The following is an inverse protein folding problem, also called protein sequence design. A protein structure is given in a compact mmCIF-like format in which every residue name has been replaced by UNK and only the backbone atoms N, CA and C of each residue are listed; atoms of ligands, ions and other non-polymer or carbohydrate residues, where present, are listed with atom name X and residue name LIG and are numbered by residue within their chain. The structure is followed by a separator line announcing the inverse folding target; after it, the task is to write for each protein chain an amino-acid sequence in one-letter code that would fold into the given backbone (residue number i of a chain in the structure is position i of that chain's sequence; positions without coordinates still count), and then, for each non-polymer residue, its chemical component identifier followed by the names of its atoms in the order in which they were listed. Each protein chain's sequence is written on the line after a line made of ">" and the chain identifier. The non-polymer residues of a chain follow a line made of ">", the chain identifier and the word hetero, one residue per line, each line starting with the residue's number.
data_IF_560751005509
#
_entry.id   IF_560751005509
#
_cell.length_a   1.000
_cell.length_b   1.000
_cell.length_c   1.000
_cell.angle_alpha   90.00
_cell.angle_beta   90.00
_cell.angle_gamma   90.00
#
_symmetry.space_group_name_H-M   'P 1'
#
loop_
_entity.id
_entity.type
_entity.pdbx_description
1 polymer ?
#
# COMPACT_ATOMS: atom_id res chain seq x y z
N UNK A 1 -36.45 -21.38 -63.38
CA UNK A 1 -37.64 -21.17 -62.47
C UNK A 1 -37.35 -21.16 -61.02
N UNK A 2 -38.38 -20.75 -60.63
CA UNK A 2 -38.81 -20.68 -58.84
C UNK A 2 -39.63 -21.79 -59.06
N UNK A 3 -40.20 -21.96 -57.58
CA UNK A 3 -39.95 -20.88 -56.19
C UNK A 3 -39.58 -21.93 -54.99
N UNK A 4 -39.33 -21.70 -53.68
CA UNK A 4 -40.20 -20.78 -52.76
C UNK A 4 -39.45 -20.31 -51.63
N UNK A 5 -40.22 -19.43 -51.13
CA UNK A 5 -39.61 -18.51 -49.78
C UNK A 5 -40.70 -18.42 -48.79
N UNK A 6 -41.04 -17.72 -48.34
CA UNK A 6 -40.28 -16.82 -47.27
C UNK A 6 -40.52 -17.08 -46.08
N UNK A 7 -39.80 -16.84 -44.96
CA UNK A 7 -40.36 -15.81 -43.08
C UNK A 7 -38.55 -15.70 -42.28
N UNK A 8 -39.23 -14.03 -42.19
CA UNK A 8 -38.84 -14.19 -40.24
C UNK A 8 -37.46 -13.62 -40.42
N UNK A 9 -37.04 -11.97 -40.86
CA UNK A 9 -35.87 -11.12 -40.24
C UNK A 9 -36.37 -11.13 -38.82
N UNK A 10 -35.50 -11.23 -37.73
CA UNK A 10 -35.89 -11.17 -36.65
C UNK A 10 -34.97 -10.41 -36.29
N UNK A 11 -35.31 -8.59 -35.49
CA UNK A 11 -34.00 -7.87 -35.20
C UNK A 11 -33.30 -8.44 -34.16
N UNK A 12 -32.09 -7.51 -33.97
CA UNK A 12 -31.00 -8.09 -32.81
C UNK A 12 -32.12 -7.17 -31.74
N UNK A 13 -32.09 -8.01 -30.78
CA UNK A 13 -32.30 -7.61 -29.61
C UNK A 13 -31.45 -6.51 -28.82
N UNK A 14 -32.48 -5.35 -28.60
CA UNK A 14 -31.84 -4.04 -27.75
C UNK A 14 -31.62 -4.48 -26.57
N UNK A 15 -29.97 -4.77 -26.18
CA UNK A 15 -29.55 -4.62 -24.86
C UNK A 15 -29.82 -4.04 -24.02
N UNK A 16 -30.32 -3.68 -23.17
CA UNK A 16 -30.73 -2.34 -22.43
C UNK A 16 -29.18 -2.36 -21.65
N UNK A 17 -28.66 -0.39 -22.03
CA UNK A 17 -27.55 -0.33 -21.44
C UNK A 17 -26.89 -0.53 -20.05
N UNK A 18 -25.89 -1.62 -19.82
CA UNK A 18 -24.77 -1.21 -18.33
C UNK A 18 -24.14 -0.06 -18.31
N UNK A 19 -25.15 1.27 -17.50
CA UNK A 19 -23.92 2.17 -17.75
C UNK A 19 -22.70 1.79 -16.54
N UNK A 20 -21.84 2.43 -16.89
CA UNK A 20 -20.29 2.79 -16.21
C UNK A 20 -20.41 2.72 -14.58
N UNK A 21 -20.15 1.55 -13.94
CA UNK A 21 -19.90 1.47 -12.35
C UNK A 21 -18.62 2.41 -12.12
N UNK A 22 -19.45 3.82 -11.75
CA UNK A 22 -18.04 4.74 -11.16
C UNK A 22 -18.60 4.48 -9.51
N UNK A 23 -17.58 3.59 -8.75
CA UNK A 23 -18.16 3.36 -7.14
C UNK A 23 -17.89 5.15 -6.62
N UNK A 24 -19.58 5.61 -6.45
CA UNK A 24 -19.90 7.01 -5.71
C UNK A 24 -20.12 6.33 -4.34
N UNK A 25 -19.45 6.38 -3.30
CA UNK A 25 -19.46 6.44 -1.79
C UNK A 25 -20.95 7.59 -1.64
N UNK A 26 -22.20 6.77 -1.20
CA UNK A 26 -23.19 7.72 -0.80
C UNK A 26 -23.25 7.49 0.51
N UNK A 27 -24.07 8.24 1.06
CA UNK A 27 -23.98 8.46 3.04
C UNK A 27 -24.97 7.26 3.74
N UNK A 28 -24.61 6.56 4.32
CA UNK A 28 -25.50 5.98 5.16
C UNK A 28 -26.57 6.33 6.50
N UNK A 29 -27.38 6.27 5.90
CA UNK A 29 -28.71 6.86 7.06
C UNK A 29 -28.60 5.96 8.63
N UNK A 30 -28.14 6.86 9.95
CA UNK A 30 -28.05 6.07 10.95
C UNK A 30 -29.12 5.43 11.26
N UNK A 31 -29.75 4.16 12.30
CA UNK A 31 -30.03 3.40 12.62
C UNK A 31 -31.31 4.70 13.40
N UNK A 32 -32.36 4.13 13.85
CA UNK A 32 -33.34 4.56 14.79
C UNK A 32 -33.13 3.54 16.07
N UNK A 33 -32.91 4.67 17.08
CA UNK A 33 -33.01 4.32 17.98
C UNK A 33 -33.58 4.84 18.81
N UNK A 34 -34.80 3.30 19.57
CA UNK A 34 -36.19 3.89 20.56
C UNK A 34 -35.31 3.96 21.99
N UNK A 35 -35.93 5.29 22.82
CA UNK A 35 -35.87 5.67 24.29
C UNK A 35 -36.12 4.48 24.95
N UNK A 36 -34.77 4.24 25.97
CA UNK A 36 -34.79 3.46 27.28
C UNK A 36 -34.34 4.13 27.92
N UNK A 37 -34.76 4.54 29.12
CA UNK A 37 -34.25 5.50 30.63
C UNK A 37 -33.53 4.26 31.53
N UNK A 38 -32.07 4.41 31.38
CA UNK A 38 -31.20 3.48 32.09
C UNK A 38 -29.76 4.68 32.65
N UNK A 39 -30.08 5.35 33.61
CA UNK A 39 -28.65 6.11 34.16
C UNK A 39 -27.74 5.16 34.53
N UNK A 40 -26.49 5.31 33.94
CA UNK A 40 -25.55 4.72 34.29
C UNK A 40 -23.99 5.77 34.17
N UNK A 41 -23.85 6.21 35.28
CA UNK A 41 -22.64 7.63 35.25
C UNK A 41 -21.74 7.77 34.26
N UNK A 42 -22.09 9.25 33.42
CA UNK A 42 -20.39 9.93 32.76
C UNK A 42 -20.07 10.42 33.67
N UNK A 43 -18.85 9.86 33.55
CA UNK A 43 -17.54 10.61 34.00
C UNK A 43 -17.61 12.11 33.87
N UNK A 44 -17.62 12.84 34.61
CA UNK A 44 -17.99 14.10 34.23
C UNK A 44 -15.87 14.52 33.78
N UNK A 45 -16.27 14.80 32.40
CA UNK A 45 -15.33 15.70 31.45
C UNK A 45 -15.36 17.36 32.29
N UNK A 46 -14.49 17.40 33.05
CA UNK A 46 -13.79 18.69 33.42
C UNK A 46 -13.76 19.52 32.53
N UNK A 47 -14.05 20.44 31.97
CA UNK A 47 -14.17 21.56 30.70
C UNK A 47 -12.77 22.08 31.38
N UNK A 48 -11.43 21.60 30.78
CA UNK A 48 -10.54 21.75 30.29
C UNK A 48 -9.83 22.41 29.71
N UNK A 49 -9.81 23.91 29.89
CA UNK A 49 -9.31 25.32 29.08
C UNK A 49 -8.51 24.96 27.96
N UNK A 50 -8.61 25.69 27.04
CA UNK A 50 -8.12 26.00 25.62
C UNK A 50 -8.17 24.47 24.88
N UNK A 51 -9.15 24.52 24.16
CA UNK A 51 -9.14 24.31 22.43
C UNK A 51 -9.14 26.01 22.29
N UNK A 52 -8.46 26.17 22.01
CA UNK A 52 -8.46 27.93 20.83
C UNK A 52 -9.40 28.50 20.88
N UNK A 53 -10.23 29.29 21.25
CA UNK A 53 -11.38 29.98 21.30
C UNK A 53 -10.83 31.21 19.91
N UNK A 54 -11.86 30.68 19.08
CA UNK A 54 -12.01 31.59 17.73
C UNK A 54 -11.65 33.23 17.76
N UNK A 55 -11.16 33.95 16.80
CA UNK A 55 -10.80 34.66 17.26
C UNK A 55 -12.53 36.19 16.78
N UNK A 56 -12.01 36.94 17.66
CA UNK A 56 -13.57 37.89 17.86
C UNK A 56 -13.67 37.92 15.84
N UNK A 57 -14.53 38.33 15.67
CA UNK A 57 -15.00 38.47 14.05
C UNK A 57 -14.39 40.02 13.60
N UNK A 58 -13.13 40.85 14.41
CA UNK A 58 -13.02 41.90 13.67
C UNK A 58 -11.48 41.47 13.70
N UNK A 59 -10.94 40.12 14.30
CA UNK A 59 -9.25 40.28 14.67
C UNK A 59 -8.66 39.89 12.66
N UNK A 60 -7.51 39.89 12.30
CA UNK A 60 -7.01 39.35 11.20
C UNK A 60 -6.56 37.98 11.48
N UNK A 61 -7.38 36.88 10.84
CA UNK A 61 -6.87 35.73 11.72
C UNK A 61 -4.89 35.00 11.73
N UNK A 62 -4.58 35.44 10.53
CA UNK A 62 -3.38 35.60 10.33
C UNK A 62 -2.52 35.88 11.22
N UNK A 63 -2.90 37.46 11.91
CA UNK A 63 -2.04 37.99 12.66
C UNK A 63 -2.21 37.20 14.12
N UNK A 64 -3.34 37.04 14.73
CA UNK A 64 -3.89 35.85 15.59
C UNK A 64 -3.64 34.39 15.79
N UNK A 65 -3.12 33.82 15.14
CA UNK A 65 -2.65 32.64 15.03
C UNK A 65 -1.10 32.81 14.97
N UNK A 66 -0.37 33.68 14.18
CA UNK A 66 0.93 33.80 14.16
C UNK A 66 1.60 34.13 15.77
N UNK A 67 0.61 35.09 16.36
CA UNK A 67 1.04 35.68 17.39
C UNK A 67 0.58 34.40 18.87
N UNK A 68 -0.30 33.66 18.49
CA UNK A 68 -0.81 32.59 19.36
C UNK A 68 -0.06 31.36 19.42
N UNK A 69 0.25 30.76 18.27
CA UNK A 69 1.73 29.91 18.34
C UNK A 69 3.14 30.68 19.03
N UNK A 70 3.45 32.00 18.63
CA UNK A 70 4.59 32.55 19.00
C UNK A 70 4.49 32.62 20.87
N UNK A 71 3.74 32.40 21.22
CA UNK A 71 2.97 32.88 22.85
C UNK A 71 3.18 31.29 23.21
N UNK A 72 2.33 30.29 22.92
CA UNK A 72 2.05 29.31 23.12
C UNK A 72 2.42 27.90 22.88
N UNK A 73 3.11 27.04 23.46
CA UNK A 73 3.77 25.71 23.36
C UNK A 73 2.51 24.83 23.15
N UNK A 74 1.78 24.37 21.26
CA UNK A 74 1.27 23.46 21.13
C UNK A 74 2.19 22.56 20.28
N UNK A 75 1.54 21.17 20.42
CA UNK A 75 1.70 20.08 20.02
C UNK A 75 0.66 19.80 18.27
N UNK A 76 1.59 18.94 17.56
CA UNK A 76 0.72 18.79 16.22
C UNK A 76 -0.73 18.10 17.11
N UNK A 77 -0.93 17.47 17.68
CA UNK A 77 -2.47 16.83 18.25
C UNK A 77 -3.11 17.44 18.69
N UNK A 78 -2.41 18.67 18.60
CA UNK A 78 -4.21 19.97 19.36
C UNK A 78 -4.00 20.93 18.41
N UNK A 79 -3.22 20.96 17.11
CA UNK A 79 -3.49 21.31 16.09
C UNK A 79 -4.26 20.33 14.85
N UNK A 80 -4.38 19.55 15.28
CA UNK A 80 -5.14 18.62 14.83
C UNK A 80 -6.42 18.31 15.10
N UNK A 81 -6.99 18.88 16.55
CA UNK A 81 -7.99 18.75 16.48
C UNK A 81 -9.15 20.05 16.54
N UNK A 82 -7.78 21.10 16.62
CA UNK A 82 -8.45 22.48 16.20
C UNK A 82 -8.79 23.01 14.57
N UNK A 83 -7.98 22.10 14.05
CA UNK A 83 -8.35 21.85 12.23
C UNK A 83 -9.66 20.91 12.38
N UNK A 84 -9.80 20.45 12.70
CA UNK A 84 -11.06 19.26 12.40
C UNK A 84 -12.23 20.28 12.67
N UNK A 85 -12.47 20.83 14.07
CA UNK A 85 -13.43 21.32 14.16
C UNK A 85 -13.79 22.80 13.22
N UNK A 86 -12.51 24.02 13.06
CA UNK A 86 -12.77 24.75 12.01
C UNK A 86 -12.88 24.69 10.72
N UNK A 87 -12.52 23.10 10.11
CA UNK A 87 -12.88 22.88 8.74
C UNK A 87 -14.35 21.68 8.61
N UNK A 88 -15.24 21.63 9.86
CA UNK A 88 -16.81 21.52 10.13
C UNK A 88 -17.28 22.71 10.00
N UNK A 89 -17.26 23.87 10.71
CA UNK A 89 -17.41 24.96 10.26
C UNK A 89 -17.05 25.92 8.66
N UNK A 90 -15.95 25.06 8.11
CA UNK A 90 -16.01 25.94 6.94
C UNK A 90 -15.14 26.82 6.89
N UNK A 91 -14.65 27.03 7.77
CA UNK A 91 -13.73 28.06 8.27
C UNK A 91 -12.19 28.18 7.50
N UNK A 92 -12.63 27.98 6.32
CA UNK A 92 -11.36 28.13 5.30
C UNK A 92 -10.13 28.83 5.84
N UNK A 93 -10.33 30.25 5.94
CA UNK A 93 -9.67 31.50 6.01
C UNK A 93 -8.82 31.35 7.41
N UNK A 94 -9.57 30.70 8.30
CA UNK A 94 -8.94 30.16 9.84
C UNK A 94 -8.10 29.31 9.76
N UNK A 95 -8.46 27.98 8.93
CA UNK A 95 -7.34 26.98 8.73
C UNK A 95 -6.56 27.08 8.28
N UNK A 96 -6.30 28.22 7.23
CA UNK A 96 -5.20 28.66 6.53
C UNK A 96 -4.22 29.21 7.52
N UNK A 97 -4.95 30.45 8.00
CA UNK A 97 -4.47 31.27 8.93
C UNK A 97 -3.37 30.40 10.21
N UNK A 98 -3.86 29.47 10.76
CA UNK A 98 -3.98 28.62 11.73
C UNK A 98 -2.39 27.71 11.75
N UNK A 99 -2.75 26.78 10.22
CA UNK A 99 -1.17 26.20 9.61
C UNK A 99 -0.09 26.84 9.36
N UNK A 100 -0.30 28.47 8.64
CA UNK A 100 0.74 29.22 8.34
C UNK A 100 1.25 29.83 9.74
N UNK A 101 0.64 29.99 10.70
CA UNK A 101 1.10 30.20 11.60
C UNK A 101 1.96 28.93 12.90
N UNK A 102 1.24 28.29 12.78
CA UNK A 102 1.79 26.74 13.04
C UNK A 102 3.51 26.06 12.33
N UNK A 103 2.80 26.11 11.30
CA UNK A 103 4.22 26.01 10.79
C UNK A 103 5.47 27.02 10.44
N UNK A 104 5.25 28.15 10.24
CA UNK A 104 6.19 29.26 10.63
C UNK A 104 6.99 29.18 12.59
N UNK A 105 6.50 28.92 13.43
CA UNK A 105 6.29 29.02 14.54
C UNK A 105 7.10 27.66 15.30
N UNK A 106 6.89 26.52 14.50
CA UNK A 106 6.98 25.16 14.98
C UNK A 106 7.83 23.89 14.30
N UNK A 107 9.33 24.81 13.83
CA UNK A 107 9.91 24.38 12.59
C UNK A 107 9.88 22.40 13.07
N UNK A 108 10.81 22.23 14.46
CA UNK A 108 10.86 20.77 14.50
C UNK A 108 9.28 20.12 14.71
N UNK A 109 8.34 20.75 15.01
CA UNK A 109 7.48 20.00 14.49
C UNK A 109 6.34 19.77 13.33
N UNK A 110 6.87 19.78 12.07
CA UNK A 110 6.63 20.05 10.87
C UNK A 110 6.51 18.60 10.49
N UNK A 111 5.12 18.52 9.89
CA UNK A 111 4.66 16.89 9.23
C UNK A 111 3.94 17.13 7.93
N UNK A 112 4.79 15.80 6.64
CA UNK A 112 3.87 15.82 5.83
C UNK A 112 2.44 16.34 5.30
N UNK A 113 1.60 15.79 6.17
CA UNK A 113 0.37 16.26 6.42
C UNK A 113 -0.40 17.88 6.74
N UNK A 114 0.52 18.93 7.63
CA UNK A 114 0.22 19.87 7.54
C UNK A 114 0.00 20.72 6.11
N UNK A 115 1.21 20.41 5.65
CA UNK A 115 1.27 20.91 3.79
C UNK A 115 0.19 20.68 2.92
N UNK A 116 0.32 19.38 3.06
CA UNK A 116 -1.53 19.07 2.57
C UNK A 116 -2.52 19.42 3.03
N UNK A 117 -2.92 19.77 3.73
CA UNK A 117 -3.76 20.78 4.88
C UNK A 117 -3.50 21.87 4.43
N UNK A 118 -2.26 22.41 4.09
CA UNK A 118 -2.36 23.76 3.90
C UNK A 118 -2.29 24.18 2.58
N UNK A 119 -2.19 23.34 1.60
CA UNK A 119 -2.60 23.40 -0.20
C UNK A 119 -3.84 23.52 -0.28
N UNK A 120 -4.38 22.53 0.54
CA UNK A 120 -5.85 22.35 0.30
C UNK A 120 -6.63 23.58 1.61
N UNK A 121 -6.14 24.42 1.95
CA UNK A 121 -7.04 25.80 2.40
C UNK A 121 -7.04 26.79 1.97
N UNK A 122 -5.85 26.93 1.04
CA UNK A 122 -5.11 27.52 -0.05
C UNK A 122 -6.17 27.57 -1.01
N UNK A 123 -6.72 26.49 -1.54
CA UNK A 123 -7.50 26.13 -2.86
C UNK A 123 -9.08 26.27 -2.37
N UNK A 124 -9.30 26.05 -0.91
CA UNK A 124 -10.67 26.71 -0.56
C UNK A 124 -10.88 27.98 -0.11
N UNK A 125 -9.89 29.11 -0.29
CA UNK A 125 -9.53 30.10 -0.29
C UNK A 125 -9.33 30.77 -1.36
N UNK A 126 -9.34 30.06 -2.60
CA UNK A 126 -9.07 31.08 -4.18
C UNK A 126 -8.04 31.35 -4.35
N UNK A 127 -7.04 30.81 -3.44
CA UNK A 127 -5.19 31.00 -3.66
C UNK A 127 -4.71 30.92 -4.76
N UNK A 128 -3.87 31.34 -4.95
CA UNK A 128 -3.34 31.26 -6.03
C UNK A 128 -2.19 29.52 -6.28
N UNK A 129 -3.06 29.10 -8.05
CA UNK A 129 -2.24 27.67 -8.06
C UNK A 129 -0.83 27.14 -7.44
N UNK A 130 -0.02 28.94 -7.93
CA UNK A 130 1.36 28.19 -7.47
C UNK A 130 1.92 28.34 -5.50
N UNK A 131 0.86 28.62 -5.29
CA UNK A 131 1.10 28.93 -3.53
C UNK A 131 0.74 26.85 -3.28
N UNK A 132 -0.45 26.84 -3.81
CA UNK A 132 -0.91 25.19 -3.65
C UNK A 132 0.32 24.72 -4.13
N UNK A 133 0.97 24.88 -4.99
CA UNK A 133 2.33 23.77 -5.49
C UNK A 133 3.09 24.12 -4.32
N UNK A 134 3.46 25.13 -4.18
CA UNK A 134 4.43 25.43 -3.31
C UNK A 134 4.32 24.64 -2.26
N UNK A 135 3.20 24.42 -1.32
CA UNK A 135 2.62 24.18 0.18
C UNK A 135 2.89 22.39 -0.65
N UNK A 136 2.53 21.65 -1.60
CA UNK A 136 2.41 20.29 -1.92
C UNK A 136 3.97 19.90 -2.43
N UNK A 137 4.85 20.67 -3.00
CA UNK A 137 6.37 20.21 -3.00
C UNK A 137 7.10 20.46 -1.54
N UNK A 138 6.69 21.17 -0.28
CA UNK A 138 7.15 20.93 1.09
C UNK A 138 6.68 19.76 1.85
N UNK A 139 5.07 19.32 1.31
CA UNK A 139 4.26 18.25 1.75
C UNK A 139 5.62 16.81 0.95
N UNK A 140 5.85 17.22 -0.18
CA UNK A 140 7.11 15.89 -0.98
C UNK A 140 7.98 16.03 -0.12
N UNK A 141 8.50 17.10 0.43
CA UNK A 141 10.07 17.24 0.60
C UNK A 141 10.25 16.72 2.19
N UNK A 142 9.22 16.36 2.88
CA UNK A 142 8.89 15.93 4.27
C UNK A 142 8.69 14.42 3.90
N UNK A 143 7.90 14.05 3.00
CA UNK A 143 7.32 12.56 3.06
C UNK A 143 9.01 11.88 2.85
N UNK A 144 9.49 12.65 1.64
CA UNK A 144 10.67 12.04 1.36
C UNK A 144 12.06 11.81 2.68
N UNK A 145 12.31 12.95 3.86
CA UNK A 145 13.03 12.92 4.77
C UNK A 145 12.06 11.79 5.69
N UNK A 146 11.12 11.62 5.86
CA UNK A 146 10.39 10.67 6.43
C UNK A 146 11.03 9.49 5.90
N UNK A 147 10.91 8.83 4.65
CA UNK A 147 11.03 7.75 4.01
C UNK A 147 10.05 7.15 4.36
N UNK A 148 8.62 7.49 4.83
CA UNK A 148 7.44 6.94 5.16
C UNK A 148 6.54 6.80 3.73
N UNK A 149 6.58 5.10 3.75
CA UNK A 149 5.46 4.84 2.60
C UNK A 149 4.29 5.63 2.25
N UNK A 150 3.44 5.84 3.43
CA UNK A 150 1.98 6.35 3.69
C UNK A 150 2.84 7.72 3.22
N UNK A 151 3.21 8.28 3.51
CA UNK A 151 3.95 9.88 3.52
C UNK A 151 3.93 10.28 1.97
N UNK A 152 4.85 9.51 1.52
CA UNK A 152 5.50 9.28 0.22
C UNK A 152 4.30 9.27 -0.75
N UNK A 153 3.57 8.28 -0.54
CA UNK A 153 2.31 8.05 -1.44
C UNK A 153 1.21 9.42 -1.34
N UNK A 154 0.52 9.69 0.14
CA UNK A 154 0.30 11.20 -0.07
C UNK A 154 0.06 12.27 -0.38
N UNK A 155 1.44 12.60 -0.47
CA UNK A 155 2.24 13.51 -1.08
C UNK A 155 2.13 13.66 -2.77
N UNK A 156 2.12 12.29 -3.00
CA UNK A 156 2.50 11.92 -4.52
C UNK A 156 1.00 12.22 -5.40
N UNK A 157 -0.33 11.47 -4.38
CA UNK A 157 -1.62 11.46 -4.55
C UNK A 157 -1.73 13.01 -4.63
N UNK A 158 -1.55 14.05 -3.95
CA UNK A 158 -1.80 15.10 -4.18
C UNK A 158 -1.31 16.16 -5.16
N UNK A 159 -0.09 15.95 -5.22
CA UNK A 159 0.52 16.04 -6.52
C UNK A 159 0.48 15.83 -7.75
N UNK A 160 -0.10 14.67 -7.92
CA UNK A 160 -0.95 13.51 -8.83
C UNK A 160 -2.44 14.59 -9.57
N UNK A 161 -2.95 14.77 -8.71
CA UNK A 161 -4.58 15.29 -8.15
C UNK A 161 -4.60 16.86 -9.34
N UNK A 162 -3.21 17.47 -8.96
CA UNK A 162 -3.21 19.01 -8.99
C UNK A 162 -2.36 19.20 -10.64
N UNK A 163 -1.99 17.73 -10.81
CA UNK A 163 -1.38 17.98 -12.67
C UNK A 163 0.19 18.32 -11.97
N UNK A 164 0.62 18.30 -11.07
CA UNK A 164 2.16 18.32 -10.73
C UNK A 164 2.85 17.17 -10.67
N UNK A 165 3.07 16.46 -11.84
CA UNK A 165 3.74 15.14 -11.88
C UNK A 165 5.43 15.52 -11.79
N UNK A 166 6.04 16.35 -11.92
CA UNK A 166 7.56 16.29 -11.54
C UNK A 166 7.91 15.26 -10.00
N UNK A 167 7.63 15.54 -9.67
CA UNK A 167 8.24 14.65 -8.76
C UNK A 167 7.53 13.25 -8.37
N UNK A 168 6.03 13.44 -8.37
CA UNK A 168 5.39 12.08 -8.34
C UNK A 168 6.10 10.59 -8.42
N UNK A 169 6.90 10.69 -9.78
CA UNK A 169 7.18 9.11 -9.85
C UNK A 169 8.76 9.02 -8.88
N UNK A 170 9.14 9.76 -8.45
CA UNK A 170 10.19 9.14 -7.87
C UNK A 170 9.50 9.04 -6.21
N UNK A 171 8.45 9.77 -6.00
CA UNK A 171 8.05 9.30 -4.77
C UNK A 171 7.34 7.80 -4.12
N UNK A 172 6.52 7.31 -5.94
CA UNK A 172 6.18 6.07 -6.21
C UNK A 172 6.65 5.18 -5.97
N UNK A 173 7.88 5.76 -6.98
CA UNK A 173 9.00 4.50 -7.01
C UNK A 173 9.58 4.18 -4.97
N UNK A 174 9.64 5.09 -4.95
CA UNK A 174 10.52 4.60 -3.06
C UNK A 174 9.53 4.08 -2.40
N UNK A 175 8.40 4.23 -2.21
CA UNK A 175 7.07 3.83 -1.23
C UNK A 175 7.34 1.99 -2.08
N UNK A 176 6.27 2.36 -3.42
CA UNK A 176 6.67 1.07 -4.02
C UNK A 176 8.06 -0.30 -3.73
N UNK A 177 9.06 0.64 -3.76
CA UNK A 177 10.30 -0.44 -3.09
C UNK A 177 10.29 -0.97 -1.63
N UNK A 178 9.26 0.34 -0.80
CA UNK A 178 9.37 -0.52 0.71
C UNK A 178 7.92 -1.12 1.22
N UNK A 179 7.45 -1.38 0.22
CA UNK A 179 5.97 -1.70 0.31
C UNK A 179 5.74 -2.59 -0.77
N UNK A 180 6.31 -3.44 -1.63
CA UNK A 180 5.93 -3.92 -2.70
C UNK A 180 4.53 -4.90 -2.63
N UNK A 181 4.18 -5.22 -1.30
CA UNK A 181 2.60 -6.03 -1.50
C UNK A 181 1.76 -5.21 -1.07
N UNK A 182 1.38 -3.22 -1.66
CA UNK A 182 0.79 -2.60 -1.69
C UNK A 182 0.61 -2.60 -2.95
N UNK A 183 -0.47 -2.49 -4.08
CA UNK A 183 -0.83 -2.15 -5.27
C UNK A 183 -1.07 -0.87 -5.36
N UNK A 184 -1.19 0.17 -4.58
CA UNK A 184 -1.50 1.30 -4.80
C UNK A 184 -0.42 2.30 -5.53
N UNK A 185 0.85 2.43 -4.98
CA UNK A 185 1.83 2.76 -5.21
C UNK A 185 2.06 2.58 -7.13
N UNK A 186 2.01 1.04 -7.65
CA UNK A 186 2.12 0.42 -8.27
C UNK A 186 0.55 0.78 -9.68
N UNK A 187 -0.23 0.75 -9.06
CA UNK A 187 -0.92 1.83 -9.92
C UNK A 187 -1.08 2.95 -10.17
N UNK A 188 -0.86 3.86 -8.98
CA UNK A 188 -0.46 5.14 -9.41
C UNK A 188 0.63 5.45 -10.56
N UNK A 189 1.77 4.63 -10.19
CA UNK A 189 2.87 4.75 -11.17
C UNK A 189 2.26 4.56 -12.88
N UNK A 190 0.82 3.75 -13.15
CA UNK A 190 0.42 3.29 -14.55
C UNK A 190 -0.29 4.58 -14.64
N UNK A 191 -1.08 5.13 -13.63
CA UNK A 191 -2.06 6.33 -14.09
C UNK A 191 -0.89 7.35 -14.61
N UNK A 192 0.18 7.47 -13.85
CA UNK A 192 0.93 8.69 -14.10
C UNK A 192 1.72 8.72 -15.54
N UNK A 193 2.27 6.98 -16.18
CA UNK A 193 2.65 6.72 -16.91
C UNK A 193 1.66 7.10 -18.29
N UNK A 194 0.47 6.55 -18.08
CA UNK A 194 -0.69 7.18 -18.62
C UNK A 194 -0.51 8.73 -19.16
N UNK A 195 -0.55 9.51 -18.01
CA UNK A 195 -0.52 11.18 -18.07
C UNK A 195 0.64 11.54 -19.09
N UNK A 196 1.90 11.18 -18.31
CA UNK A 196 2.86 11.47 -19.15
C UNK A 196 3.48 10.75 -20.28
N UNK A 197 2.47 10.30 -20.68
CA UNK A 197 3.32 9.36 -22.32
C UNK A 197 4.67 8.22 -21.83
N UNK A 198 4.96 7.95 -20.62
CA UNK A 198 6.14 7.56 -20.31
C UNK A 198 5.57 5.98 -20.15
N UNK A 199 5.88 5.36 -21.40
CA UNK A 199 6.30 3.66 -21.75
C UNK A 199 6.95 2.82 -20.97
N UNK A 200 8.31 3.70 -20.45
CA UNK A 200 9.28 3.40 -19.71
C UNK A 200 8.73 2.70 -18.35
N UNK A 201 7.93 3.62 -17.75
CA UNK A 201 7.35 3.47 -16.18
C UNK A 201 6.12 2.65 -16.28
N UNK A 202 5.68 3.11 -17.39
CA UNK A 202 4.21 2.01 -17.72
C UNK A 202 5.14 0.86 -17.81
N UNK A 203 6.05 0.08 -18.37
CA UNK A 203 6.25 -1.74 -18.03
C UNK A 203 6.51 -1.43 -16.90
N UNK A 204 7.99 -0.46 -16.33
CA UNK A 204 7.96 -0.92 -15.19
C UNK A 204 6.98 -1.54 -13.75
N UNK A 205 6.18 -0.28 -14.12
CA UNK A 205 4.61 -0.58 -12.89
C UNK A 205 3.96 -1.17 -13.18
N UNK A 206 4.03 -2.08 -14.07
CA UNK A 206 3.12 -3.26 -15.06
C UNK A 206 3.95 -4.39 -14.75
N UNK A 207 4.94 -4.31 -14.84
CA UNK A 207 5.79 -5.59 -14.38
C UNK A 207 6.16 -5.97 -12.42
N UNK A 208 6.30 -4.88 -12.11
CA UNK A 208 6.25 -5.16 -10.84
C UNK A 208 4.85 -5.64 -10.30
N UNK A 209 4.03 -5.22 -11.02
CA UNK A 209 2.52 -5.14 -10.24
C UNK A 209 1.91 -6.44 -10.59
N UNK A 210 2.28 -6.95 -11.70
CA UNK A 210 2.08 -8.49 -12.09
C UNK A 210 3.05 -9.52 -11.52
N UNK A 211 4.30 -8.90 -10.96
CA UNK A 211 5.47 -10.07 -10.61
C UNK A 211 4.68 -10.93 -9.39
N UNK A 212 3.56 -10.30 -8.64
CA UNK A 212 3.21 -11.14 -7.60
C UNK A 212 1.42 -11.18 -7.64
N UNK A 213 1.02 -12.32 -6.85
CA UNK A 213 -0.43 -12.66 -7.08
C UNK A 213 -1.56 -11.56 -6.08
N UNK A 214 -2.66 -11.77 -6.49
CA UNK A 214 -3.64 -10.23 -5.73
C UNK A 214 -4.92 -11.24 -5.05
N UNK A 215 -4.81 -11.70 -4.36
CA UNK A 215 -5.72 -12.23 -3.26
C UNK A 215 -7.42 -11.39 -3.84
N UNK A 216 -8.57 -11.79 -4.43
CA UNK A 216 -9.28 -11.30 -5.07
C UNK A 216 -9.40 -10.14 -6.10
N UNK A 217 -8.75 -9.84 -6.75
CA UNK A 217 -8.23 -8.54 -7.10
C UNK A 217 -7.63 -8.96 -8.94
N UNK A 218 -6.44 -10.59 -8.40
CA UNK A 218 -5.66 -10.43 -9.81
C UNK A 218 -5.81 -10.39 -11.12
N UNK A 219 -7.40 -11.16 -11.00
CA UNK A 219 -7.52 -10.93 -12.70
C UNK A 219 -7.74 -9.55 -12.74
N UNK A 220 -8.33 -8.57 -11.74
CA UNK A 220 -9.01 -7.01 -11.96
C UNK A 220 -7.73 -6.44 -12.82
N UNK A 221 -6.33 -6.89 -11.83
CA UNK A 221 -5.13 -6.15 -12.15
C UNK A 221 -4.74 -6.59 -13.53
N UNK A 222 -4.78 -8.11 -14.32
CA UNK A 222 -4.31 -8.26 -14.78
C UNK A 222 -4.89 -7.71 -16.43
N UNK A 223 -5.96 -7.98 -16.17
CA UNK A 223 -7.22 -6.92 -16.97
C UNK A 223 -6.67 -5.72 -17.23
N UNK A 224 -6.96 -4.57 -16.22
CA UNK A 224 -6.47 -3.27 -16.12
C UNK A 224 -5.39 -3.02 -16.81
N UNK A 225 -3.86 -3.84 -16.43
CA UNK A 225 -3.12 -3.69 -16.82
C UNK A 225 -2.56 -3.83 -18.35
N UNK A 226 -3.15 -4.70 -18.57
CA UNK A 226 -3.71 -4.57 -20.35
C UNK A 226 -4.01 -3.88 -20.75
N UNK A 227 -5.09 -2.73 -20.47
CA UNK A 227 -6.03 -2.25 -20.76
C UNK A 227 -5.35 -0.82 -21.14
N UNK A 228 -4.42 -0.53 -20.05
CA UNK A 228 -3.84 0.61 -20.00
C UNK A 228 -2.24 0.57 -20.77
N UNK A 229 -1.70 -1.15 -20.85
CA UNK A 229 -0.80 -0.99 -21.88
C UNK A 229 -1.27 -0.45 -23.37
N UNK A 230 -2.36 -1.41 -23.53
CA UNK A 230 -2.85 -1.13 -24.77
C UNK A 230 -2.96 0.29 -25.84
N UNK A 231 -4.18 1.42 -24.03
CA UNK A 231 -4.26 2.56 -24.61
C UNK A 231 -3.01 3.08 -24.60
N UNK A 232 -1.76 3.24 -24.11
CA UNK A 232 -0.67 3.83 -23.69
C UNK A 232 -0.07 3.46 -25.55
N UNK A 233 0.06 2.20 -25.73
CA UNK A 233 0.49 1.94 -26.95
C UNK A 233 0.53 1.96 -28.30
N UNK A 234 -1.52 2.46 -28.23
CA UNK A 234 -2.26 3.48 -28.96
C UNK A 234 -1.91 4.76 -29.47
N UNK A 235 -1.75 5.25 -28.33
CA UNK A 235 -1.03 6.76 -28.24
C UNK A 235 0.38 6.63 -28.46
N UNK A 236 0.87 6.24 -28.46
CA UNK A 236 2.33 6.23 -28.51
C UNK A 236 2.70 5.87 -30.08
N UNK A 237 1.81 4.69 -31.20
CA UNK A 237 2.03 5.13 -32.24
C UNK A 237 1.01 6.30 -33.07
N UNK A 238 0.36 6.85 -32.54
CA UNK A 238 -0.42 8.00 -33.07
C UNK A 238 0.45 9.71 -32.80
N UNK A 239 1.63 9.36 -31.82
CA UNK A 239 2.68 10.76 -31.52
C UNK A 239 3.63 9.64 -32.41
N UNK A 240 3.90 8.73 -33.62
CA UNK A 240 4.94 8.73 -34.04
C UNK A 240 5.84 7.69 -33.62
N UNK A 241 5.63 7.07 -32.21
CA UNK A 241 6.78 6.06 -31.48
C UNK A 241 6.00 5.25 -31.68
N UNK A 242 6.23 4.29 -32.86
CA UNK A 242 5.81 3.22 -32.68
C UNK A 242 6.58 1.74 -32.34
N UNK A 243 7.89 2.21 -32.07
CA UNK A 243 9.11 1.35 -31.37
C UNK A 243 8.60 0.89 -30.07
N UNK A 244 8.89 1.95 -29.33
CA UNK A 244 8.07 2.54 -28.20
C UNK A 244 6.58 1.35 -27.62
N UNK A 245 6.33 1.84 -28.65
CA UNK A 245 4.42 1.02 -28.77
C UNK A 245 4.46 -0.55 -28.45
N UNK A 246 5.71 -0.77 -29.58
CA UNK A 246 6.25 -2.24 -29.64
C UNK A 246 6.84 -3.09 -28.55
N UNK A 247 7.56 -2.31 -27.58
CA UNK A 247 8.38 -2.34 -27.20
C UNK A 247 7.69 -2.47 -25.39
N UNK A 248 6.72 -1.76 -25.30
CA UNK A 248 6.00 -1.45 -24.17
C UNK A 248 4.77 -2.76 -24.50
N UNK A 249 4.34 -3.88 -25.87
CA UNK A 249 3.79 -4.77 -25.93
C UNK A 249 3.97 -5.69 -25.50
N UNK A 250 5.60 -5.59 -26.38
CA UNK A 250 6.46 -6.67 -25.63
C UNK A 250 6.82 -7.23 -24.12
N UNK A 251 6.88 -6.09 -23.02
CA UNK A 251 6.99 -5.90 -22.26
C UNK A 251 6.04 -6.74 -21.75
N UNK A 252 4.57 -6.15 -21.90
CA UNK A 252 3.63 -6.80 -21.01
C UNK A 252 3.48 -8.20 -21.13
N UNK A 253 3.42 -8.76 -22.50
CA UNK A 253 3.68 -10.00 -22.36
C UNK A 253 4.24 -11.02 -21.92
N UNK A 254 5.71 -10.37 -21.30
CA UNK A 254 6.97 -10.71 -20.21
C UNK A 254 6.14 -11.10 -19.31
N UNK A 255 5.42 -9.73 -18.67
CA UNK A 255 5.02 -9.38 -17.27
C UNK A 255 3.96 -10.54 -16.90
N UNK A 256 2.82 -11.01 -18.13
CA UNK A 256 1.81 -11.79 -17.17
C UNK A 256 2.14 -13.03 -17.20
N UNK A 257 3.32 -13.44 -17.77
CA UNK A 257 4.24 -14.91 -17.61
C UNK A 257 3.80 -15.21 -15.97
N UNK A 258 3.71 -16.57 -15.84
CA UNK A 258 3.62 -16.84 -14.43
C UNK A 258 4.50 -18.24 -13.90
N UNK A 259 5.47 -18.20 -13.32
CA UNK A 259 6.60 -19.21 -13.04
C UNK A 259 5.44 -20.27 -12.58
N UNK A 260 4.40 -20.32 -11.65
CA UNK A 260 3.61 -21.55 -10.66
C UNK A 260 2.64 -21.22 -11.07
N UNK A 261 1.66 -21.85 -11.97
CA UNK A 261 0.16 -21.58 -11.46
C UNK A 261 -0.48 -22.97 -11.28
N UNK A 262 -1.41 -22.85 -9.52
CA UNK A 262 -1.67 -24.07 -9.68
C UNK A 262 -3.45 -23.94 -9.13
N UNK A 263 -4.44 -25.02 -10.21
CA UNK A 263 -5.87 -24.85 -10.03
C UNK A 263 -6.06 -26.34 -9.76
N UNK A 264 -6.60 -26.54 -8.51
CA UNK A 264 -7.43 -27.21 -7.69
C UNK A 264 -8.91 -27.19 -8.56
N UNK A 265 -9.60 -27.73 -8.78
CA UNK A 265 -11.31 -27.92 -9.04
C UNK A 265 -11.34 -29.38 -8.81
N UNK A 266 -13.06 -29.10 -8.70
CA UNK A 266 -13.89 -30.71 -8.15
C UNK A 266 -15.21 -30.56 -8.93
N UNK A 267 -15.84 -32.07 -8.19
CA UNK A 267 -17.34 -32.09 -8.86
C UNK A 267 -18.29 -32.23 -6.93
N UNK A 268 -19.36 -31.99 -7.49
CA UNK A 268 -20.30 -32.12 -6.29
C UNK A 268 -20.51 -30.20 -5.33
N UNK A 269 -20.63 -30.39 -4.32
CA UNK A 269 -21.13 -29.80 -3.85
C UNK A 269 -20.45 -29.22 -2.23
N UNK A 270 -19.22 -28.81 -2.77
CA UNK A 270 -17.93 -28.79 -1.33
C UNK A 270 -17.59 -27.58 -1.17
N UNK A 271 -16.64 -27.67 0.06
CA UNK A 271 -15.48 -26.36 -0.16
C UNK A 271 -14.19 -27.30 0.15
N UNK A 272 -13.03 -26.76 -0.94
CA UNK A 272 -11.72 -27.74 -0.08
C UNK A 272 -10.33 -26.26 -0.07
N UNK A 273 -10.05 -26.48 0.87
CA UNK A 273 -8.88 -25.37 0.64
C UNK A 273 -7.72 -26.09 0.07
N UNK A 274 -7.05 -25.51 -0.27
CA UNK A 274 -5.46 -25.69 -1.20
C UNK A 274 -4.69 -24.83 -0.44
N UNK A 275 -3.67 -25.39 0.28
CA UNK A 275 -2.14 -24.77 0.83
C UNK A 275 -1.20 -24.91 0.13
N UNK A 276 -0.71 -23.97 -0.48
CA UNK A 276 0.68 -24.26 -0.72
C UNK A 276 2.32 -23.53 -0.36
N UNK A 277 2.92 -24.72 0.10
CA UNK A 277 4.46 -24.06 0.90
C UNK A 277 5.41 -24.10 -0.36
N UNK A 278 5.97 -23.00 -0.15
CA UNK A 278 7.08 -22.57 -1.44
C UNK A 278 8.98 -22.68 -0.72
N UNK A 279 9.45 -23.01 -1.96
CA UNK A 279 10.94 -23.89 -1.54
C UNK A 279 11.92 -22.71 -0.38
N UNK A 280 11.38 -21.71 0.52
CA UNK A 280 12.07 -21.03 1.48
C UNK A 280 11.27 -20.83 2.77
N UNK A 281 9.95 -21.99 2.77
CA UNK A 281 9.12 -22.63 3.99
C UNK A 281 8.31 -21.37 4.25
N UNK A 282 7.85 -20.55 3.20
CA UNK A 282 6.46 -19.64 3.00
C UNK A 282 5.41 -20.48 3.07
N UNK A 283 4.06 -19.88 3.23
CA UNK A 283 3.44 -20.87 3.04
C UNK A 283 1.95 -19.99 2.43
N UNK A 284 0.81 -20.26 1.12
CA UNK A 284 -0.07 -19.47 1.21
C UNK A 284 -1.20 -20.40 1.48
N UNK A 285 -2.34 -19.74 2.17
CA UNK A 285 -3.62 -20.86 2.68
C UNK A 285 -4.54 -19.91 2.69
N UNK A 286 -5.89 -20.34 2.60
CA UNK A 286 -6.97 -19.03 2.54
C UNK A 286 -7.20 -17.90 3.83
N UNK A 287 -6.33 -18.77 5.11
CA UNK A 287 -6.37 -17.26 6.06
C UNK A 287 -5.05 -16.58 5.85
N UNK A 288 -4.00 -16.93 5.13
CA UNK A 288 -2.80 -16.55 4.79
C UNK A 288 -2.67 -16.16 3.19
N UNK A 289 -3.22 -15.37 2.48
CA UNK A 289 -3.50 -15.69 0.81
C UNK A 289 -2.45 -15.43 -0.12
N UNK A 290 -1.43 -14.90 0.80
CA UNK A 290 -0.41 -14.36 0.12
C UNK A 290 1.42 -14.61 0.63
N UNK A 291 1.87 -15.13 0.41
CA UNK A 291 3.46 -15.48 1.11
C UNK A 291 4.17 -13.51 0.83
N UNK A 292 5.21 -14.09 1.52
CA UNK A 292 6.31 -12.44 1.53
C UNK A 292 7.13 -13.15 0.19
N UNK A 293 6.74 -14.25 -0.07
CA UNK A 293 7.95 -14.02 -2.06
C UNK A 293 6.60 -13.91 -2.91
N UNK A 294 5.58 -13.30 -3.07
CA UNK A 294 4.99 -12.62 -3.64
C UNK A 294 3.87 -14.42 -4.41
N UNK A 295 3.73 -14.98 -4.39
CA UNK A 295 2.71 -16.12 -4.37
C UNK A 295 1.58 -16.18 -3.77
N UNK A 296 0.27 -16.30 -4.06
CA UNK A 296 -0.65 -16.41 -3.48
C UNK A 296 -2.08 -16.93 -4.51
N UNK A 297 -3.20 -17.56 -3.17
CA UNK A 297 -4.64 -17.91 -3.32
C UNK A 297 -4.66 -16.77 -4.06
N UNK A 298 -5.66 -16.59 -5.17
CA UNK A 298 -6.25 -15.56 -5.71
C UNK A 298 -7.59 -15.87 -6.14
N UNK A 299 -7.83 -16.92 -6.45
CA UNK A 299 -9.60 -17.34 -6.37
C UNK A 299 -9.86 -18.67 -4.51
N UNK A 300 -10.78 -18.13 -4.47
CA UNK A 300 -11.12 -19.36 -3.38
C UNK A 300 -12.69 -19.59 -3.60
N UNK A 301 -13.05 -20.75 -4.05
CA UNK A 301 -13.97 -21.36 -4.49
C UNK A 301 -14.62 -21.92 -3.47
N UNK A 302 -16.62 -22.21 -3.43
CA UNK A 302 -16.79 -22.85 -2.51
C UNK A 302 -18.11 -23.01 -2.99
N UNK A 303 -18.95 -24.39 -2.62
CA UNK A 303 -20.17 -25.08 -2.86
C UNK A 303 -20.47 -25.23 -4.91
N UNK A 304 -20.98 -24.48 -5.33
CA UNK A 304 -21.38 -24.29 -6.82
C UNK A 304 -20.31 -23.69 -7.78
N UNK A 305 -19.07 -23.27 -6.73
CA UNK A 305 -17.87 -22.58 -7.32
C UNK A 305 -16.64 -23.57 -7.12
N UNK A 306 -17.36 -24.66 -7.85
CA UNK A 306 -15.71 -25.57 -7.74
C UNK A 306 -14.16 -25.55 -7.97
N UNK A 307 -13.79 -24.57 -7.45
CA UNK A 307 -12.15 -24.01 -7.75
C UNK A 307 -11.56 -23.28 -6.86
N UNK A 308 -10.33 -23.92 -6.41
CA UNK A 308 -8.86 -22.88 -5.64
C UNK A 308 -7.78 -22.61 -6.62
N UNK A 309 -7.66 -21.37 -7.10
CA UNK A 309 -6.48 -20.93 -7.44
C UNK A 309 -5.05 -20.21 -6.25
N UNK A 310 -4.00 -21.27 -6.81
CA UNK A 310 -2.84 -20.48 -6.75
C UNK A 310 -1.89 -19.98 -7.55
N UNK A 311 -1.65 -19.21 -7.41
CA UNK A 311 -0.26 -17.85 -8.46
C UNK A 311 1.47 -17.78 -7.92
N UNK A 312 2.09 -17.84 -8.21
CA UNK A 312 3.58 -17.48 -8.15
C UNK A 312 4.15 -16.80 -9.61
N UNK A 313 3.69 -15.44 -9.57
CA UNK A 313 3.76 -15.18 -11.04
C UNK A 313 5.77 -14.96 -11.40
N UNK A 314 6.45 -14.77 -10.30
CA UNK A 314 8.16 -14.91 -10.16
C UNK A 314 7.91 -15.92 -9.30
N UNK A 315 8.36 -17.04 -9.32
CA UNK A 315 8.63 -17.75 -7.86
C UNK A 315 10.59 -18.25 -8.05
N UNK A 316 10.53 -18.89 -6.71
CA UNK A 316 12.43 -19.46 -6.59
C UNK A 316 12.66 -20.75 -6.87
N UNK A 317 13.58 -21.15 -7.56
CA UNK A 317 13.62 -22.37 -7.59
C UNK A 317 13.32 -23.31 -6.91
N UNK A 318 13.05 -24.22 -6.87
CA UNK A 318 12.82 -25.40 -6.17
C UNK A 318 11.32 -26.25 -6.03
N UNK A 319 10.98 -27.20 -4.49
CA UNK A 319 10.09 -27.56 -4.71
C UNK A 319 8.88 -27.01 -3.98
N UNK A 320 7.55 -26.61 -4.72
CA UNK A 320 6.38 -25.95 -4.18
C UNK A 320 5.27 -26.64 -3.74
N UNK A 321 5.20 -27.73 -2.28
CA UNK A 321 4.34 -28.27 -2.43
C UNK A 321 2.90 -28.29 -1.70
N UNK A 322 2.13 -28.68 -2.80
CA UNK A 322 0.62 -28.79 -2.09
C UNK A 322 0.16 -29.98 -1.97
N UNK A 323 -0.68 -28.83 -0.48
CA UNK A 323 -1.64 -30.12 0.39
C UNK A 323 -3.32 -29.39 -0.38
N UNK A 324 -4.31 -30.42 0.04
CA UNK A 324 -5.41 -30.19 -0.19
C UNK A 324 -6.04 -30.56 1.25
N UNK A 325 -6.92 -29.76 1.86
CA UNK A 325 -7.89 -30.39 2.92
C UNK A 325 -9.38 -29.97 2.36
N UNK A 326 -10.18 -31.14 2.95
CA UNK A 326 -12.05 -31.02 2.48
C UNK A 326 -12.19 -29.90 3.96
N UNK A 327 -12.93 -29.35 3.51
CA UNK A 327 -13.53 -28.48 4.66
C UNK A 327 -15.15 -28.79 4.83
N UNK A 328 -15.78 -28.80 4.11
CA UNK A 328 -16.89 -29.30 3.60
C UNK A 328 -17.39 -29.96 2.39
N UNK A 329 -18.26 -30.88 2.40
CA UNK A 329 -18.76 -31.43 1.57
C UNK A 329 -20.23 -31.82 1.90
N UNK A 330 -21.41 -31.48 1.03
CA UNK A 330 -22.65 -31.91 0.90
C UNK A 330 -22.43 -33.47 0.58
N UNK A 331 -23.60 -34.38 1.72
CA UNK A 331 -23.89 -35.85 1.33
C UNK A 331 -24.75 -35.65 0.79
N UNK A 332 -25.96 -34.95 0.22
CA UNK A 332 -26.52 -35.43 -0.95
C UNK A 332 -25.76 -35.06 -2.58
N UNK A 333 -24.95 -34.42 -2.62
CA UNK A 333 -23.87 -34.31 -3.83
C UNK A 333 -22.45 -34.11 -3.58
N UNK A 334 -22.04 -35.05 -3.30
CA UNK A 334 -20.63 -35.62 -3.07
C UNK A 334 -19.58 -35.36 -3.89
N UNK A 335 -18.67 -34.65 -3.51
CA UNK A 335 -17.18 -35.08 -4.60
C UNK A 335 -16.88 -36.35 -4.52
N UNK A 336 -16.64 -36.44 -5.89
CA UNK A 336 -16.82 -37.88 -6.34
C UNK A 336 -14.68 -37.34 -6.89
N UNK A 337 -14.77 -36.61 -7.44
CA UNK A 337 -13.33 -36.12 -8.12
C UNK A 337 -12.57 -34.91 -7.93
N UNK A 338 -11.67 -34.73 -7.59
CA UNK A 338 -10.54 -33.76 -7.24
C UNK A 338 -9.54 -33.76 -8.38
N UNK A 339 -9.63 -32.60 -9.30
CA UNK A 339 -8.67 -32.63 -10.38
C UNK A 339 -7.66 -31.30 -9.95
N UNK A 340 -6.57 -31.26 -10.07
CA UNK A 340 -5.25 -31.04 -9.40
C UNK A 340 -4.22 -30.25 -10.72
N UNK A 341 -4.69 -29.29 -11.57
CA UNK A 341 -3.59 -28.95 -12.41
C UNK A 341 -2.59 -28.07 -12.10
N UNK A 342 -1.43 -28.26 -12.69
CA UNK A 342 -0.32 -27.42 -12.36
C UNK A 342 0.38 -27.18 -13.49
N UNK A 343 1.06 -25.68 -13.76
CA UNK A 343 1.79 -25.25 -14.62
C UNK A 343 2.92 -24.09 -13.80
N UNK A 344 3.48 -25.13 -14.79
CA UNK A 344 5.06 -24.14 -14.56
C UNK A 344 5.59 -23.57 -15.85
N UNK A 345 6.07 -21.90 -15.92
CA UNK A 345 6.10 -21.23 -16.45
C UNK A 345 5.30 -20.92 -17.59
N UNK A 346 4.39 -20.74 -17.22
CA UNK A 346 2.74 -20.36 -17.58
C UNK A 346 3.08 -19.28 -18.54
N UNK A 347 2.71 -19.16 -20.20
CA UNK A 347 2.91 -18.06 -20.74
C UNK A 347 3.83 -18.09 -21.97
N UNK A 348 5.12 -18.95 -21.04
CA UNK A 348 6.18 -18.83 -21.90
C UNK A 348 6.61 -20.07 -23.12
N UNK A 349 7.58 -19.74 -23.62
CA UNK A 349 8.06 -21.14 -24.44
C UNK A 349 8.48 -22.81 -23.36
N UNK A 350 8.88 -22.15 -21.89
CA UNK A 350 9.38 -23.22 -21.33
C UNK A 350 8.03 -23.69 -20.63
N UNK A 351 6.77 -23.43 -21.01
CA UNK A 351 5.09 -23.98 -20.23
C UNK A 351 5.76 -25.23 -20.16
N UNK A 352 4.70 -25.75 -18.58
CA UNK A 352 4.96 -27.21 -18.94
C UNK A 352 3.56 -27.35 -18.08
N UNK A 353 2.65 -28.78 -18.25
CA UNK A 353 1.13 -28.95 -17.54
C UNK A 353 1.29 -30.27 -17.28
N UNK A 354 0.77 -30.71 -16.11
CA UNK A 354 0.56 -31.35 -15.53
C UNK A 354 -0.71 -31.66 -14.88
N UNK A 355 -1.54 -32.65 -14.71
CA UNK A 355 -2.73 -32.70 -14.22
C UNK A 355 -2.69 -34.07 -13.12
N UNK A 356 -3.46 -33.80 -12.15
CA UNK A 356 -3.79 -35.11 -11.38
C UNK A 356 -4.84 -35.59 -10.65
N UNK A 357 -5.42 -36.11 -10.81
CA UNK A 357 -6.84 -36.64 -10.58
C UNK A 357 -6.64 -37.17 -8.77
N UNK A 358 -7.47 -36.39 -7.94
CA UNK A 358 -6.80 -36.91 -6.31
C UNK A 358 -8.47 -37.59 -6.31
N UNK A 359 -8.45 -38.50 -4.81
CA UNK A 359 -9.61 -39.02 -4.52
C UNK A 359 -10.01 -38.13 -3.13
N UNK A 360 -11.78 -37.78 -2.91
CA UNK A 360 -11.98 -37.07 -1.99
C UNK A 360 -11.98 -37.78 -0.67
N UNK A 361 -11.03 -37.74 -0.02
CA UNK A 361 -10.92 -38.29 1.44
C UNK A 361 -10.21 -39.76 1.76
N UNK A 362 -8.80 -39.29 0.66
CA UNK A 362 -7.74 -40.67 0.82
C UNK A 362 -6.72 -40.35 1.81
N UNK A 363 -7.22 -40.85 2.97
CA UNK A 363 -6.56 -40.76 4.05
C UNK A 363 -4.47 -40.81 4.18
N UNK A 364 -4.36 -41.32 2.85
CA UNK A 364 -3.21 -41.57 2.22
C UNK A 364 -2.48 -40.70 1.38
N UNK A 365 -3.21 -39.41 0.96
CA UNK A 365 -3.16 -38.33 0.00
C UNK A 365 -1.73 -37.68 0.69
N UNK A 366 -0.52 -38.17 -0.34
CA UNK A 366 0.77 -37.88 -0.24
C UNK A 366 0.56 -36.05 -0.67
N UNK A 367 1.29 -35.11 -0.24
CA UNK A 367 0.92 -33.55 -1.07
C UNK A 367 1.32 -33.54 -2.62
N UNK A 368 1.34 -33.21 -3.60
CA UNK A 368 1.62 -33.43 -4.51
C UNK A 368 2.71 -32.22 -4.59
N UNK A 369 3.90 -32.82 -5.86
CA UNK A 369 5.14 -31.93 -5.23
C UNK A 369 5.28 -30.99 -6.80
N UNK A 370 5.24 -29.65 -6.96
CA UNK A 370 5.44 -28.75 -8.06
C UNK A 370 6.75 -28.51 -8.25
N UNK A 371 7.66 -28.53 -9.20
CA UNK A 371 8.91 -28.58 -9.09
C UNK A 371 9.16 -27.56 -10.23
N UNK A 372 10.04 -26.27 -9.75
CA UNK A 372 10.04 -25.19 -10.44
C UNK A 372 11.59 -24.85 -10.62
N UNK A 373 12.10 -24.92 -12.20
CA UNK A 373 13.79 -25.01 -11.99
C UNK A 373 13.87 -23.50 -13.38
N UNK A 374 14.91 -22.08 -12.88
CA UNK A 374 14.44 -21.42 -13.75
C UNK A 374 13.24 -19.87 -12.99
N UNK A 375 13.27 -20.22 -12.12
CA UNK A 375 12.25 -19.24 -11.25
C UNK A 375 12.43 -18.27 -11.23
N UNK A 376 11.97 -16.91 -11.86
CA UNK A 376 12.29 -15.21 -12.03
C UNK A 376 12.61 -14.68 -10.53
N UNK A 377 12.33 -15.02 -9.45
CA UNK A 377 12.38 -14.79 -8.17
C UNK A 377 13.72 -14.90 -7.51
N UNK A 378 14.87 -14.00 -7.45
CA UNK A 378 15.97 -14.15 -7.08
C UNK A 378 16.55 -13.55 -5.69
N UNK A 379 15.56 -12.56 -5.18
CA UNK A 379 15.70 -12.02 -3.65
C UNK A 379 13.84 -12.23 -2.81
N UNK A 380 14.07 -12.10 -2.19
CA UNK A 380 12.81 -11.84 -0.62
C UNK A 380 12.29 -10.69 -0.96
N UNK A 381 11.22 -10.35 -1.16
CA UNK A 381 10.40 -9.11 -1.15
C UNK A 381 10.10 -8.07 -0.02
N UNK A 382 10.66 -7.18 0.38
CA UNK A 382 10.24 -6.24 1.95
C UNK A 382 9.14 -6.39 2.24
N UNK A 383 9.03 -6.88 3.39
CA UNK A 383 7.69 -7.23 4.17
C UNK A 383 8.18 -6.25 5.52
N UNK A 384 6.95 -5.11 5.41
CA UNK A 384 6.50 -5.28 7.13
C UNK A 384 5.37 -5.14 7.66
N UNK A 385 5.77 -5.62 8.84
CA UNK A 385 4.62 -5.99 9.50
C UNK A 385 3.66 -5.09 9.44
N UNK A 386 2.65 -5.70 10.29
CA UNK A 386 1.39 -4.44 10.50
C UNK A 386 2.04 -3.48 11.41
N UNK A 387 2.50 -4.28 12.99
CA UNK A 387 3.22 -3.71 13.99
C UNK A 387 4.08 -2.52 13.51
N UNK A 388 5.27 -2.93 12.41
CA UNK A 388 6.47 -2.25 11.97
C UNK A 388 5.54 -0.99 11.40
N UNK A 389 4.50 -1.07 10.73
CA UNK A 389 4.11 -0.19 10.02
C UNK A 389 3.20 0.98 10.88
N UNK A 390 2.58 0.25 12.29
CA UNK A 390 2.50 0.92 13.06
C UNK A 390 3.10 1.90 13.64
N UNK A 391 4.26 1.12 13.80
CA UNK A 391 5.63 1.93 14.90
C UNK A 391 6.33 2.87 14.15
N UNK A 392 6.35 2.73 12.52
CA UNK A 392 7.02 3.79 11.81
C UNK A 392 5.69 4.89 11.65
N UNK A 393 4.69 4.63 11.81
CA UNK A 393 3.64 6.00 12.15
C UNK A 393 3.49 6.66 13.33
N UNK A 394 4.18 5.89 14.41
CA UNK A 394 4.47 6.62 15.58
C UNK A 394 5.91 6.98 15.83
N UNK A 395 7.19 6.64 15.21
CA UNK A 395 8.40 6.66 14.94
C UNK A 395 8.78 8.15 14.40
N UNK A 396 7.85 8.53 13.69
CA UNK A 396 7.77 10.45 12.86
C UNK A 396 7.53 11.41 13.82
N UNK A 397 6.88 10.73 15.01
CA UNK A 397 6.63 12.00 16.02
C UNK A 397 8.14 11.63 17.36
N UNK A 398 8.67 11.19 17.16
CA UNK A 398 10.10 11.29 17.55
C UNK A 398 11.28 11.90 17.48
N UNK A 399 11.09 13.14 18.06
CA UNK A 399 12.53 13.79 17.31
C UNK A 399 13.67 13.07 17.40
N UNK A 400 14.93 13.46 16.66
CA UNK A 400 16.17 12.63 17.15
C UNK A 400 16.91 13.23 18.47
N UNK A 401 17.09 12.46 19.23
CA UNK A 401 17.76 12.46 20.43
C UNK A 401 19.03 12.84 19.51
N UNK A 402 19.90 14.13 19.76
CA UNK A 402 21.04 14.72 20.06
C UNK A 402 22.02 13.81 20.34
N UNK A 403 22.93 13.41 19.57
CA UNK A 403 24.36 12.30 20.33
C UNK A 403 24.46 13.11 21.47
N UNK A 404 24.60 12.49 22.84
CA UNK A 404 24.73 12.59 23.79
C UNK A 404 26.35 12.84 23.99
N UNK A 405 26.65 14.04 24.23
CA UNK A 405 28.16 15.45 23.78
C UNK A 405 28.09 14.43 25.42
N UNK A 406 29.96 13.22 25.12
CA UNK A 406 30.13 12.71 26.56
C UNK A 406 31.03 13.82 26.47
N UNK A 407 31.28 14.90 27.51
CA UNK A 407 31.43 15.37 28.11
C UNK A 407 32.43 14.62 29.35
N UNK A 408 32.86 13.82 29.10
CA UNK A 408 34.06 12.89 30.00
C UNK A 408 35.32 14.13 30.27
N UNK A 409 35.28 14.95 31.27
CA UNK A 409 36.71 15.33 32.09
C UNK A 409 37.22 14.27 32.56
N UNK A 410 38.06 14.09 31.43
CA UNK A 410 39.37 13.09 32.10
C UNK A 410 41.39 14.48 31.44
N UNK A 411 41.74 14.97 32.40
CA UNK A 411 42.70 15.64 32.37
C UNK A 411 43.94 14.55 31.69
N UNK A 412 45.13 14.99 30.93
CA UNK A 412 46.11 13.76 30.97
C UNK A 412 47.21 14.06 31.94
N UNK A 413 48.06 13.19 32.44
CA UNK A 413 48.90 12.92 32.93
C UNK A 413 50.35 13.32 32.77
N UNK A 414 50.47 14.68 33.27
CA UNK A 414 52.21 15.28 32.73
C UNK A 414 53.12 14.28 33.79
N UNK A 415 54.03 13.33 33.00
CA UNK A 415 55.44 13.45 33.61
C UNK A 415 56.54 14.31 33.52
N UNK A 416 57.26 13.95 34.36
CA UNK A 416 58.63 14.52 34.72
C UNK A 416 58.85 15.41 36.47
N UNK A 417 59.51 14.25 37.60
CA UNK A 417 60.30 14.90 38.35
C UNK A 417 61.15 16.19 38.33
N UNK A 418 61.96 16.04 39.24
CA UNK A 418 62.25 14.96 40.83
C UNK A 418 62.42 16.08 41.94
N UNK A 419 62.10 15.36 43.11
CA UNK A 419 63.26 15.74 44.20
C UNK A 419 62.64 17.24 45.29
N UNK A 420 62.42 17.11 46.73
CA UNK A 420 62.97 17.05 47.93
C UNK A 420 62.38 16.44 49.11
N UNK A 421 63.10 16.21 50.18
CA UNK A 421 62.38 15.94 51.64
C UNK A 421 62.36 14.90 52.26
N UNK A 422 62.61 13.86 52.78
CA UNK A 422 62.42 12.97 54.27
C UNK A 422 63.19 14.16 55.22
N UNK A 423 62.46 13.68 56.51
CA UNK A 423 63.35 12.50 56.92
C UNK A 423 61.69 12.02 58.07
N UNK A 424 63.06 10.61 58.41
CA UNK A 424 62.41 9.79 59.70
C UNK A 424 61.01 9.46 60.35
N UNK A 425 60.80 8.48 60.99
CA UNK A 425 61.95 7.36 61.76
C UNK A 425 60.74 6.02 61.80
N UNK A 426 61.93 4.90 61.55
CA UNK A 426 61.58 3.46 61.82
C UNK A 426 60.88 2.99 62.90
N UNK A 427 59.80 1.86 63.09
CA UNK A 427 60.94 0.61 64.12
C UNK A 427 61.37 -0.84 63.08
N UNK A 428 62.54 -1.49 63.49
CA UNK A 428 62.62 -2.67 63.63
C UNK A 428 61.54 -3.86 63.89
N UNK A 429 61.65 -4.85 63.26
CA UNK A 429 60.85 -5.61 63.63
C UNK A 429 61.63 -6.85 65.52
N UNK A 430 60.94 -8.26 65.35
CA UNK A 430 60.02 -9.10 65.01
C UNK A 430 59.18 -9.52 66.27
N UNK A 431 58.07 -10.53 65.97
CA UNK A 431 57.58 -11.34 65.59
C UNK A 431 56.42 -12.17 65.21
#
# INVERSE_FOLDING_TARGET
>A
MLPAGPDGVSKPRQTDGQAGFSPRVGPSSPPVVTDDKGSRALVPVTPGRAAASRPAEHTDPYKFWSDFYRTHDQGPEKLREALRILNLSRSFREVHAMLTGYLTQRVSQREPWMYEALALSIEMNNGRPEDVKTALNYAADLAQRTHNPNDLVSAADKLYLKGYYDRVGALLDEAAAKVPHRSEPLVMMINLAQKTRDAGRMGDAVERLLSLGWPGQDEYYRIEARNQVEKLAAALREDAKPSEAKSLLDRLAAAEARDVFIRLSWDGDADYDLVVSEPLGASASKLLPRTVFGGSIVKNGYGKHPEDIYVCPRGFDGEYTVRISMVYSNPEKPTTRLTLETITHEGTPEEKKDSHTLSPSDPQTKPVVVKLQGGRRKTVLPFLSPAAAIESAKAGTAAPKAPASNRGGAAPPRSGGPKAGRPAAGPVPPR
#
